data_IF_192712457588
#
_entry.id   IF_192712457588
#
_cell.length_a   1.000
_cell.length_b   1.000
_cell.length_c   1.000
_cell.angle_alpha   90.00
_cell.angle_beta   90.00
_cell.angle_gamma   90.00
#
_symmetry.space_group_name_H-M   'P 1'
#
loop_
_entity.id
_entity.type
_entity.pdbx_description
1 polymer ?
#
# COMPACT_ATOMS: atom_id res chain seq x y z
N UNK A 1 -7.13 -6.49 -5.50
CA UNK A 1 -7.97 -5.71 -5.82
C UNK A 1 -7.89 -6.21 -7.60
N UNK A 2 -9.36 -6.13 -8.18
CA UNK A 2 -9.10 -6.54 -9.50
C UNK A 2 -9.64 -5.27 -10.76
N UNK A 3 -8.72 -4.11 -10.51
CA UNK A 3 -8.85 -3.21 -11.07
C UNK A 3 -8.30 -3.04 -12.44
N UNK A 4 -8.67 -1.99 -13.31
CA UNK A 4 -8.19 -1.71 -14.94
C UNK A 4 -6.27 -1.98 -15.16
N UNK A 5 -5.81 -1.93 -13.62
CA UNK A 5 -4.43 -1.40 -14.16
C UNK A 5 -3.66 -2.71 -14.39
N UNK A 6 -4.18 -3.95 -13.38
CA UNK A 6 -3.88 -5.13 -13.50
C UNK A 6 -4.54 -5.97 -14.60
N UNK A 7 -4.48 -5.27 -15.93
CA UNK A 7 -4.48 -6.22 -16.83
C UNK A 7 -3.72 -5.91 -18.09
N UNK A 8 -3.60 -6.77 -18.88
CA UNK A 8 -2.51 -6.30 -19.88
C UNK A 8 -1.10 -6.63 -19.58
N UNK A 9 -0.41 -5.48 -19.99
CA UNK A 9 1.10 -5.36 -19.49
C UNK A 9 1.56 -5.87 -18.44
N UNK A 10 0.46 -5.82 -17.05
CA UNK A 10 0.79 -6.63 -15.80
C UNK A 10 0.68 -8.01 -15.52
N UNK A 11 -0.20 -8.60 -16.75
CA UNK A 11 -0.41 -10.34 -16.90
C UNK A 11 1.28 -10.69 -17.80
N UNK A 12 0.94 -9.84 -18.99
CA UNK A 12 2.75 -10.28 -19.42
C UNK A 12 3.91 -10.47 -19.03
N UNK A 13 3.99 -9.22 -17.25
CA UNK A 13 5.21 -9.45 -16.66
C UNK A 13 5.20 -10.32 -16.11
N UNK A 14 3.92 -10.41 -15.10
CA UNK A 14 3.58 -11.56 -14.10
C UNK A 14 3.93 -12.96 -14.88
N UNK A 15 3.35 -13.09 -16.58
CA UNK A 15 3.98 -14.25 -16.95
C UNK A 15 5.65 -14.46 -17.37
N UNK A 16 6.04 -13.68 -17.67
CA UNK A 16 7.56 -13.86 -17.93
C UNK A 16 8.80 -13.51 -16.94
N UNK A 17 8.54 -13.47 -15.57
CA UNK A 17 8.90 -13.51 -15.18
C UNK A 17 8.62 -14.19 -13.66
N UNK A 18 7.58 -15.19 -14.19
CA UNK A 18 6.87 -16.55 -13.06
C UNK A 18 6.43 -16.27 -11.50
N UNK A 19 5.61 -14.95 -11.35
CA UNK A 19 5.38 -14.91 -9.88
C UNK A 19 4.20 -15.65 -10.18
N UNK A 20 4.08 -15.88 -8.74
CA UNK A 20 2.34 -16.23 -8.66
C UNK A 20 1.35 -15.58 -8.11
N UNK A 21 0.59 -15.21 -8.73
CA UNK A 21 -0.15 -13.89 -9.20
C UNK A 21 -1.46 -14.97 -8.66
N UNK A 22 -1.99 -14.34 -7.28
CA UNK A 22 -3.29 -15.03 -6.55
C UNK A 22 -4.66 -13.95 -6.47
N UNK A 23 -5.30 -14.80 -7.68
CA UNK A 23 -6.73 -12.93 -7.96
C UNK A 23 -7.96 -13.35 -6.54
N UNK A 24 -7.89 -12.80 -5.87
CA UNK A 24 -8.91 -12.40 -5.01
C UNK A 24 -10.32 -11.99 -5.90
N UNK A 25 -11.60 -12.69 -5.19
CA UNK A 25 -12.67 -12.95 -5.25
C UNK A 25 -13.03 -11.16 -5.64
N UNK A 26 -13.75 -10.68 -6.22
CA UNK A 26 -14.34 -9.32 -6.11
C UNK A 26 -15.06 -9.35 -4.81
N UNK A 27 -15.32 -7.88 -4.70
CA UNK A 27 -15.73 -7.82 -2.92
C UNK A 27 -15.69 -8.71 -1.67
N UNK A 28 -14.61 -8.87 -1.17
CA UNK A 28 -14.08 -9.79 -0.42
C UNK A 28 -12.55 -8.57 0.33
N UNK A 29 -13.19 -7.71 1.09
CA UNK A 29 -12.29 -6.91 1.71
C UNK A 29 -11.64 -7.09 2.61
N UNK A 30 -12.31 -7.96 3.49
CA UNK A 30 -11.62 -9.04 4.43
C UNK A 30 -10.18 -9.61 4.29
N UNK A 31 -10.01 -9.91 2.78
CA UNK A 31 -8.77 -10.27 2.59
C UNK A 31 -7.66 -9.51 2.49
N UNK A 32 -8.27 -8.14 2.30
CA UNK A 32 -6.86 -6.96 1.89
C UNK A 32 -7.09 -6.51 3.51
N UNK A 33 -7.68 -6.54 4.61
CA UNK A 33 -8.00 -6.21 5.80
C UNK A 33 -6.52 -5.63 6.66
N UNK A 34 -5.58 -6.82 5.87
CA UNK A 34 -4.04 -6.56 6.69
C UNK A 34 -3.30 -5.54 5.91
N UNK A 35 -3.70 -5.21 4.22
CA UNK A 35 -2.39 -3.83 3.44
C UNK A 35 -3.67 -2.57 4.03
N UNK A 36 -5.11 -2.96 4.24
CA UNK A 36 -6.14 -1.55 4.49
C UNK A 36 -5.65 -1.25 5.97
N UNK A 37 -5.36 -2.04 6.99
CA UNK A 37 -5.07 -1.38 8.37
C UNK A 37 -3.53 -0.77 7.85
N UNK A 38 -2.17 -1.14 7.07
CA UNK A 38 -0.97 -0.34 6.95
C UNK A 38 -1.43 0.65 6.17
N UNK A 39 -1.85 1.25 5.07
CA UNK A 39 -2.38 2.20 4.85
C UNK A 39 -2.64 2.98 5.45
N UNK A 40 -3.72 3.23 6.52
CA UNK A 40 -3.99 4.18 7.18
C UNK A 40 -2.91 4.46 8.25
N UNK A 41 -2.05 3.92 8.41
CA UNK A 41 -1.17 4.47 9.51
C UNK A 41 -0.21 5.00 8.90
N UNK A 42 0.15 4.81 7.58
CA UNK A 42 1.15 5.72 6.14
C UNK A 42 0.55 6.89 5.75
N UNK A 43 -0.81 6.50 5.46
CA UNK A 43 -1.69 8.02 5.32
C UNK A 43 -1.42 8.99 6.80
N UNK A 44 -1.59 8.05 7.96
CA UNK A 44 -2.23 9.38 8.71
C UNK A 44 -0.36 9.87 9.17
N UNK A 45 0.99 9.00 9.06
CA UNK A 45 1.99 9.69 8.94
C UNK A 45 2.16 11.00 8.00
N UNK A 46 1.67 10.32 6.80
CA UNK A 46 2.55 11.52 5.77
C UNK A 46 1.24 12.89 6.19
N UNK A 47 0.22 12.61 6.75
CA UNK A 47 -0.38 13.83 7.05
C UNK A 47 0.16 14.66 7.96
N UNK A 48 0.41 14.17 9.12
CA UNK A 48 1.23 14.42 9.97
C UNK A 48 2.43 15.31 9.61
N UNK A 49 3.59 14.76 8.88
CA UNK A 49 4.79 15.32 8.81
C UNK A 49 4.73 16.09 7.54
N UNK A 50 3.14 16.66 7.17
CA UNK A 50 3.21 17.80 6.19
C UNK A 50 2.77 18.84 6.94
N UNK A 51 2.63 18.81 8.33
CA UNK A 51 2.63 19.75 9.73
C UNK A 51 1.56 20.89 8.70
N UNK A 52 0.22 20.82 8.27
CA UNK A 52 -0.74 21.59 7.94
C UNK A 52 -0.77 22.13 6.40
N UNK A 53 0.42 21.56 5.58
CA UNK A 53 0.03 21.95 4.17
C UNK A 53 0.82 20.56 3.46
N UNK A 54 -0.49 20.12 3.08
CA UNK A 54 -0.55 18.46 3.13
C UNK A 54 -0.04 18.76 1.27
N UNK A 55 0.17 19.92 0.86
CA UNK A 55 0.50 19.41 -0.82
C UNK A 55 2.05 19.51 -1.11
N UNK A 56 2.55 19.56 -0.12
CA UNK A 56 4.20 18.81 0.25
C UNK A 56 4.31 17.13 0.94
N UNK A 57 3.57 16.74 0.17
CA UNK A 57 3.19 15.22 0.72
C UNK A 57 4.25 14.19 -0.08
N UNK A 58 4.32 14.77 -1.46
CA UNK A 58 5.26 13.88 -2.19
C UNK A 58 7.00 13.60 -1.56
N UNK A 59 6.94 15.07 -1.33
CA UNK A 59 8.30 14.92 -0.83
C UNK A 59 8.46 13.91 0.93
N UNK A 60 7.36 13.92 1.87
CA UNK A 60 7.46 13.48 2.68
C UNK A 60 7.23 12.08 2.70
N UNK A 61 6.30 11.06 1.96
CA UNK A 61 6.21 9.99 1.34
C UNK A 61 7.50 9.05 1.92
N UNK A 62 8.92 9.50 1.93
CA UNK A 62 10.22 8.45 2.24
C UNK A 62 10.15 8.61 3.64
N UNK A 63 9.72 9.62 4.41
CA UNK A 63 9.93 9.92 5.52
C UNK A 63 8.62 8.59 6.23
N UNK A 64 7.53 8.77 5.93
CA UNK A 64 6.20 8.30 6.31
C UNK A 64 6.51 6.48 6.33
N UNK A 65 7.33 6.21 5.00
CA UNK A 65 7.84 4.86 4.70
C UNK A 65 8.91 4.32 5.73
N UNK A 66 9.70 4.67 5.74
CA UNK A 66 11.24 5.03 6.67
C UNK A 66 9.92 4.62 8.31
N UNK A 67 9.35 5.87 8.56
CA UNK A 67 8.84 5.35 10.10
C UNK A 67 8.36 4.17 10.23
N UNK A 68 7.21 3.47 9.04
CA UNK A 68 6.42 2.85 9.07
C UNK A 68 7.43 1.30 9.72
N UNK A 69 8.63 1.36 8.82
CA UNK A 69 9.48 0.08 8.57
C UNK A 69 10.59 -0.07 9.85
N UNK A 70 10.43 1.22 10.89
CA UNK A 70 11.61 1.05 11.87
C UNK A 70 10.54 0.88 13.38
N UNK A 71 9.27 1.38 12.77
CA UNK A 71 8.41 1.44 14.46
C UNK A 71 8.17 0.39 14.59
N UNK A 72 8.09 -0.51 15.89
CA UNK A 72 7.76 -1.41 16.28
C UNK A 72 6.71 -1.51 16.60
N UNK A 73 6.10 -2.82 16.02
CA UNK A 73 4.48 -3.34 16.36
C UNK A 73 4.62 -3.76 17.91
N UNK A 74 3.44 -3.43 18.56
CA UNK A 74 3.19 -4.31 19.63
C UNK A 74 1.83 -5.14 19.42
N UNK A 75 2.26 -6.57 19.20
CA UNK A 75 0.88 -7.31 18.93
C UNK A 75 -0.05 -7.64 20.69
N UNK A 76 -0.85 -7.28 21.00
CA UNK A 76 -1.57 -7.96 21.95
C UNK A 76 -2.39 -9.21 21.76
#
# INVERSE_FOLDING_TARGET
DNGSEVKGAFEELVERYQIPHIRISPYNSKANGVVERGHFVIREALVKSCEGNVDLWPTKVHHAFFADKVTTRRST
#
